data_IF_992194589498
#
_entry.id   IF_992194589498
#
_cell.length_a   1.000
_cell.length_b   1.000
_cell.length_c   1.000
_cell.angle_alpha   90.00
_cell.angle_beta   90.00
_cell.angle_gamma   90.00
#
_symmetry.space_group_name_H-M   'P 1'
#
loop_
_entity.id
_entity.type
_entity.pdbx_description
1 polymer ?
#
# COMPACT_ATOMS: atom_id res chain seq x y z
N UNK A 1 12.72 16.57 8.76
CA UNK A 1 13.49 17.26 8.32
C UNK A 1 15.12 16.82 8.95
N UNK A 2 16.11 17.00 7.54
CA UNK A 2 16.83 16.21 7.40
C UNK A 2 17.83 16.88 8.22
N UNK A 3 19.41 16.08 8.65
CA UNK A 3 20.39 16.94 9.56
C UNK A 3 21.41 16.98 8.17
N UNK A 4 21.59 17.86 7.72
CA UNK A 4 23.14 18.45 6.96
C UNK A 4 24.39 18.74 7.57
N UNK A 5 24.66 17.54 6.80
CA UNK A 5 26.30 18.14 7.08
C UNK A 5 27.20 18.20 5.84
N UNK A 6 27.69 19.71 6.46
CA UNK A 6 29.02 19.91 5.88
C UNK A 6 29.73 19.44 5.76
N UNK A 7 31.12 18.88 4.21
CA UNK A 7 32.24 18.44 4.28
C UNK A 7 32.90 19.70 3.52
N UNK A 8 34.65 19.24 3.62
CA UNK A 8 35.02 20.06 3.32
C UNK A 8 35.65 19.55 1.77
N UNK A 9 35.58 20.29 0.59
CA UNK A 9 36.08 19.84 -0.22
C UNK A 9 37.08 19.04 -0.50
N UNK A 10 38.38 18.88 -0.22
CA UNK A 10 39.65 18.07 0.01
C UNK A 10 39.45 16.99 0.48
N UNK A 11 37.89 16.56 1.19
CA UNK A 11 37.73 15.41 2.03
C UNK A 11 36.43 14.41 1.34
N UNK A 12 36.28 15.09 0.29
CA UNK A 12 34.87 14.63 -0.84
C UNK A 12 35.59 13.00 -1.59
N UNK A 13 35.36 11.86 -1.22
CA UNK A 13 35.78 11.09 -1.98
C UNK A 13 34.20 9.88 -1.91
N UNK A 14 33.96 9.68 -3.11
CA UNK A 14 32.46 8.91 -3.51
C UNK A 14 32.54 7.62 -2.98
N UNK A 15 34.06 6.93 -2.64
CA UNK A 15 34.18 5.67 -2.06
C UNK A 15 33.55 5.94 -1.10
N UNK A 16 33.59 6.97 -0.28
CA UNK A 16 33.71 6.93 1.09
C UNK A 16 31.94 6.65 1.70
N UNK A 17 31.75 5.63 2.12
CA UNK A 17 30.41 5.57 2.39
C UNK A 17 30.09 5.50 4.15
N UNK A 18 30.92 6.78 4.57
CA UNK A 18 30.95 6.53 6.42
C UNK A 18 29.81 7.90 6.53
N UNK A 19 28.91 8.38 5.59
CA UNK A 19 28.09 9.01 5.93
C UNK A 19 26.82 8.06 6.36
N UNK A 20 26.78 6.69 5.36
CA UNK A 20 25.41 5.75 5.96
C UNK A 20 25.53 5.38 7.57
N UNK A 21 26.56 5.84 8.64
CA UNK A 21 26.61 5.54 10.01
C UNK A 21 25.68 7.30 10.48
N UNK A 22 25.83 8.13 9.64
CA UNK A 22 25.38 9.14 10.11
C UNK A 22 23.99 9.45 10.49
N UNK A 23 23.14 9.74 11.63
CA UNK A 23 21.97 10.20 11.34
C UNK A 23 21.12 11.15 10.37
N UNK A 24 20.43 10.30 9.71
CA UNK A 24 19.84 11.27 7.98
C UNK A 24 18.82 11.87 8.33
N UNK A 25 17.71 12.10 9.60
CA UNK A 25 17.10 12.77 10.21
C UNK A 25 16.56 13.60 11.55
N UNK A 26 16.31 15.02 11.42
CA UNK A 26 16.29 15.73 12.83
C UNK A 26 15.04 14.55 13.56
N UNK A 27 14.88 14.18 14.53
CA UNK A 27 13.86 13.68 15.09
C UNK A 27 12.88 15.01 16.05
N UNK A 28 12.05 15.40 15.42
CA UNK A 28 10.93 15.81 15.84
C UNK A 28 10.42 15.24 17.24
N UNK A 29 10.55 16.53 18.20
CA UNK A 29 10.01 16.20 19.16
C UNK A 29 8.30 16.21 19.14
N UNK A 30 7.59 15.71 18.53
CA UNK A 30 6.50 16.00 18.72
C UNK A 30 5.98 15.06 19.60
N UNK A 31 5.01 15.31 20.59
CA UNK A 31 4.22 14.79 21.94
C UNK A 31 4.23 13.14 22.04
N UNK A 32 4.44 12.53 22.64
CA UNK A 32 4.21 10.61 22.97
C UNK A 32 2.76 10.25 22.57
N UNK A 33 1.94 10.99 22.41
CA UNK A 33 0.37 10.56 21.95
C UNK A 33 0.39 10.30 20.54
N UNK A 34 0.68 9.89 19.48
CA UNK A 34 0.48 9.44 18.11
C UNK A 34 1.49 8.53 17.76
N UNK A 35 0.69 7.29 17.35
CA UNK A 35 1.32 6.21 16.64
C UNK A 35 2.66 5.59 17.29
N UNK A 36 1.69 4.27 18.09
CA UNK A 36 2.05 3.20 18.23
C UNK A 36 1.52 2.44 17.20
N UNK A 37 2.19 1.78 16.41
CA UNK A 37 1.96 0.43 15.26
C UNK A 37 3.26 -0.12 14.23
N UNK A 38 3.92 -0.82 15.04
CA UNK A 38 5.30 -1.61 14.60
C UNK A 38 5.47 -2.64 15.42
N UNK A 39 5.17 -3.88 15.36
CA UNK A 39 5.57 -5.11 15.70
C UNK A 39 6.82 -5.04 16.82
N UNK A 40 6.48 -5.40 18.14
CA UNK A 40 6.91 -6.10 19.24
C UNK A 40 8.06 -7.81 18.92
N UNK A 41 9.11 -7.17 19.27
CA UNK A 41 10.16 -8.68 19.55
C UNK A 41 11.20 -8.35 20.75
N UNK A 42 10.84 -9.48 21.79
CA UNK A 42 11.58 -9.11 22.98
C UNK A 42 13.05 -8.81 23.66
N UNK A 43 12.93 -8.51 24.53
CA UNK A 43 14.20 -8.72 25.64
C UNK A 43 13.75 -7.79 26.72
N UNK A 44 13.18 -8.42 28.21
CA UNK A 44 13.22 -7.78 29.22
C UNK A 44 14.84 -7.08 29.59
N UNK A 45 14.11 -5.45 30.48
CA UNK A 45 14.67 -5.36 31.87
C UNK A 45 14.48 -4.03 31.84
N UNK A 46 14.33 -3.95 33.27
CA UNK A 46 14.02 -3.02 34.11
C UNK A 46 14.71 -2.16 34.93
N UNK A 47 15.12 -0.50 34.49
CA UNK A 47 15.52 0.18 35.45
C UNK A 47 14.64 1.56 34.90
N UNK A 48 14.75 2.18 36.30
CA UNK A 48 14.14 3.72 36.39
C UNK A 48 14.43 4.87 36.03
N UNK A 49 13.46 6.23 35.73
CA UNK A 49 13.57 7.27 35.05
C UNK A 49 14.41 8.28 35.62
N UNK A 50 15.80 8.88 35.04
CA UNK A 50 16.10 10.12 35.56
C UNK A 50 17.10 10.89 34.17
N UNK A 51 16.94 12.02 33.85
CA UNK A 51 18.07 13.17 33.52
C UNK A 51 18.00 13.59 31.82
N UNK A 52 17.17 14.26 32.06
CA UNK A 52 17.76 15.46 30.70
C UNK A 52 18.57 14.97 29.36
N UNK A 53 17.70 15.17 28.51
CA UNK A 53 18.20 15.47 26.97
C UNK A 53 19.27 16.33 26.90
N UNK A 54 20.19 16.68 27.02
CA UNK A 54 20.55 17.96 26.38
C UNK A 54 22.47 17.61 26.04
N UNK A 55 22.32 16.77 25.47
CA UNK A 55 23.76 16.32 25.41
C UNK A 55 23.59 15.46 23.78
N UNK A 56 23.71 16.00 23.15
CA UNK A 56 23.42 15.10 21.89
C UNK A 56 24.59 15.97 20.44
N UNK A 57 25.60 16.77 21.11
CA UNK A 57 26.78 17.20 20.51
C UNK A 57 28.06 17.26 20.49
N UNK A 58 28.04 15.78 21.51
CA UNK A 58 29.65 15.60 21.30
C UNK A 58 30.06 14.42 21.30
N UNK A 59 29.11 13.36 20.90
CA UNK A 59 29.44 11.74 20.46
C UNK A 59 29.89 11.69 18.85
N UNK A 60 29.92 13.01 18.18
CA UNK A 60 30.86 12.66 16.82
C UNK A 60 32.08 13.32 17.33
N UNK A 61 33.03 12.68 17.76
CA UNK A 61 34.38 13.34 18.28
C UNK A 61 35.21 12.60 16.48
N UNK A 62 35.34 13.43 15.99
CA UNK A 62 37.43 13.59 15.65
C UNK A 62 37.13 12.57 14.13
N UNK A 63 36.57 11.22 14.17
CA UNK A 63 37.02 10.39 13.06
C UNK A 63 36.23 10.71 11.94
N UNK A 64 35.41 11.43 11.68
CA UNK A 64 34.83 11.66 10.92
C UNK A 64 34.33 12.83 9.88
N UNK A 65 34.68 12.84 8.70
CA UNK A 65 34.99 14.48 7.98
C UNK A 65 33.52 15.25 8.10
N UNK A 66 32.61 14.43 8.71
CA UNK A 66 31.14 15.21 8.32
C UNK A 66 30.93 15.89 9.76
N UNK A 67 30.21 17.83 9.74
CA UNK A 67 30.58 18.61 10.40
C UNK A 67 28.52 18.69 10.33
N UNK A 68 28.05 18.69 11.32
CA UNK A 68 26.67 18.62 11.80
C UNK A 68 26.19 20.62 11.56
N UNK A 69 25.84 20.58 10.87
CA UNK A 69 25.37 22.11 9.99
C UNK A 69 23.78 22.52 11.17
N UNK A 70 23.76 22.67 12.19
CA UNK A 70 22.20 23.23 13.35
C UNK A 70 21.38 24.20 12.42
N UNK A 71 22.30 25.23 11.57
CA UNK A 71 21.48 26.42 11.73
C UNK A 71 21.15 26.23 9.95
N UNK A 72 20.80 25.46 9.65
CA UNK A 72 20.65 24.94 8.03
C UNK A 72 19.35 23.85 8.56
N UNK A 73 18.22 24.23 7.52
CA UNK A 73 17.08 22.98 7.69
C UNK A 73 16.88 22.74 5.81
N UNK A 74 16.77 21.56 5.53
CA UNK A 74 15.87 21.19 4.46
C UNK A 74 14.43 20.29 4.58
N UNK A 75 13.45 21.02 4.22
CA UNK A 75 12.41 19.83 3.94
C UNK A 75 12.47 19.74 2.78
N UNK A 76 11.66 18.08 2.65
CA UNK A 76 11.78 17.52 1.17
C UNK A 76 10.59 16.92 1.53
N UNK A 77 9.85 16.67 0.50
CA UNK A 77 8.61 15.69 0.65
C UNK A 77 8.89 14.41 -0.41
N UNK A 78 8.96 13.46 0.00
CA UNK A 78 8.81 12.65 -0.69
C UNK A 78 7.84 11.28 -0.88
N UNK A 79 7.30 11.03 -2.18
CA UNK A 79 6.25 9.73 -2.20
C UNK A 79 6.94 8.65 -2.58
N UNK A 80 7.56 7.64 -1.35
CA UNK A 80 7.81 6.77 -1.66
C UNK A 80 6.99 5.27 -2.02
N UNK A 81 7.22 5.13 -2.98
CA UNK A 81 5.99 3.61 -3.66
C UNK A 81 7.01 2.27 -3.10
N UNK A 82 7.04 1.38 -2.31
CA UNK A 82 7.55 0.36 -2.29
C UNK A 82 6.99 -0.19 -3.16
N UNK A 83 7.59 -1.52 -3.93
CA UNK A 83 7.01 -2.43 -4.93
C UNK A 83 5.57 -3.13 -4.07
N UNK A 84 4.64 -3.33 -5.38
CA UNK A 84 3.47 -4.22 -4.77
C UNK A 84 3.36 -5.67 -4.20
N UNK A 85 3.74 -4.99 -2.67
CA UNK A 85 3.88 -6.24 -2.03
C UNK A 85 2.59 -6.09 -0.53
N UNK A 86 1.51 -7.10 -0.84
CA UNK A 86 0.95 -6.91 0.00
C UNK A 86 1.09 -8.06 1.28
N UNK A 87 0.34 -7.57 2.27
CA UNK A 87 0.87 -8.70 3.67
C UNK A 87 -0.78 -9.20 3.69
N UNK A 88 -2.09 -9.18 3.33
CA UNK A 88 -3.19 -9.37 3.55
C UNK A 88 -3.52 -10.45 2.54
N UNK A 89 -3.36 -11.42 3.61
CA UNK A 89 -3.43 -13.10 3.18
C UNK A 89 -4.57 -13.44 2.36
N UNK A 90 -6.17 -12.30 2.19
CA UNK A 90 -7.01 -12.79 1.81
C UNK A 90 -6.98 -11.91 0.73
N UNK A 91 -6.14 -11.09 0.11
CA UNK A 91 -6.00 -10.36 -1.09
C UNK A 91 -4.72 -11.45 -2.19
N UNK A 92 -4.07 -11.94 -1.08
CA UNK A 92 -3.08 -12.77 -1.97
C UNK A 92 -3.51 -14.19 -2.21
N UNK A 93 -4.76 -14.83 -1.47
CA UNK A 93 -5.54 -15.95 -2.23
C UNK A 93 -6.68 -15.16 -3.28
N UNK A 94 -6.79 -13.98 -3.45
CA UNK A 94 -7.44 -13.91 -4.83
C UNK A 94 -6.27 -13.68 -5.62
N UNK A 95 -5.40 -13.02 -5.42
CA UNK A 95 -4.29 -13.00 -6.38
C UNK A 95 -3.74 -14.33 -6.75
N UNK A 96 -4.13 -15.37 -5.62
CA UNK A 96 -3.24 -16.60 -6.04
C UNK A 96 -4.09 -17.72 -6.24
N UNK A 97 -5.52 -17.42 -7.33
CA UNK A 97 -6.36 -18.19 -6.72
C UNK A 97 -6.81 -19.57 -7.31
N UNK A 98 -5.78 -19.65 -8.18
CA UNK A 98 -5.57 -21.28 -8.61
C UNK A 98 -5.31 -22.62 -7.42
N UNK A 99 -4.58 -21.88 -5.99
CA UNK A 99 -4.34 -22.36 -5.34
C UNK A 99 -4.94 -22.60 -4.14
N UNK A 100 -6.20 -21.55 -4.11
CA UNK A 100 -7.39 -21.29 -3.14
C UNK A 100 -8.94 -21.13 -3.71
N UNK A 101 -8.55 -21.89 -4.71
CA UNK A 101 -10.33 -22.23 -5.69
C UNK A 101 -11.33 -22.64 -4.49
N UNK A 102 -10.71 -23.43 -3.55
CA UNK A 102 -12.08 -23.85 -2.46
C UNK A 102 -12.76 -22.54 -1.44
N UNK A 103 -11.78 -21.85 -1.17
CA UNK A 103 -12.51 -20.26 -0.66
C UNK A 103 -12.56 -19.56 -1.52
N UNK A 104 -12.36 -19.32 -2.69
CA UNK A 104 -11.81 -18.02 -3.59
C UNK A 104 -13.53 -17.46 -3.37
N UNK A 105 -14.74 -17.91 -3.43
CA UNK A 105 -15.77 -17.92 -3.31
C UNK A 105 -16.42 -16.04 -2.23
N UNK A 106 -15.85 -16.79 -1.04
CA UNK A 106 -15.78 -16.13 0.22
C UNK A 106 -14.73 -14.51 0.11
N UNK A 107 -13.48 -14.85 -0.14
CA UNK A 107 -12.65 -13.88 -0.44
C UNK A 107 -12.89 -13.10 -1.35
N UNK A 108 -13.64 -13.06 -2.40
CA UNK A 108 -14.12 -12.28 -3.53
C UNK A 108 -15.52 -11.66 -2.77
N UNK A 109 -16.32 -12.28 -1.79
CA UNK A 109 -17.64 -11.25 -1.07
C UNK A 109 -16.82 -10.54 0.08
N UNK A 110 -15.68 -10.96 0.60
CA UNK A 110 -15.03 -9.87 1.58
C UNK A 110 -14.40 -8.92 0.85
N UNK A 111 -14.10 -9.32 -0.03
CA UNK A 111 -13.65 -7.59 -1.16
C UNK A 111 -14.54 -7.14 -1.04
N UNK A 112 -15.95 -7.26 -1.32
CA UNK A 112 -17.32 -6.40 -1.61
C UNK A 112 -17.48 -5.85 -0.50
N UNK A 113 -17.30 -6.41 0.97
CA UNK A 113 -17.91 -6.45 2.30
C UNK A 113 -19.39 -6.57 2.42
N UNK A 114 -19.41 -7.55 1.57
CA UNK A 114 -21.18 -8.47 1.80
C UNK A 114 -21.38 -9.18 3.15
N UNK A 115 -22.41 -8.64 3.77
CA UNK A 115 -22.36 -8.60 5.45
C UNK A 115 -22.71 -10.62 5.54
N UNK A 116 -22.71 -11.04 4.77
CA UNK A 116 -23.42 -13.06 5.18
C UNK A 116 -21.66 -13.67 4.89
N UNK A 117 -20.76 -13.13 5.13
CA UNK A 117 -19.47 -13.87 4.85
C UNK A 117 -18.94 -13.61 6.91
N UNK A 118 -18.79 -15.17 6.93
CA UNK A 118 -19.22 -15.27 8.82
C UNK A 118 -17.65 -14.91 9.33
N UNK A 119 -17.09 -13.52 8.83
CA UNK A 119 -16.05 -12.95 9.51
C UNK A 119 -16.89 -11.86 9.79
N UNK A 120 -17.43 -11.51 10.83
CA UNK A 120 -17.88 -9.85 11.88
C UNK A 120 -16.57 -8.44 11.48
N UNK A 121 -15.69 -9.60 11.75
CA UNK A 121 -14.25 -8.79 11.54
C UNK A 121 -14.30 -8.26 9.80
N UNK A 122 -14.33 -7.32 9.48
CA UNK A 122 -14.13 -6.97 7.67
C UNK A 122 -12.86 -6.09 7.63
N UNK A 123 -11.54 -6.74 8.13
CA UNK A 123 -9.99 -6.78 8.30
C UNK A 123 -9.77 -7.03 6.93
N UNK A 124 -10.91 -7.04 5.78
CA UNK A 124 -10.31 -6.87 4.16
C UNK A 124 -9.97 -5.86 4.24
N UNK A 125 -11.15 -4.67 4.82
CA UNK A 125 -11.29 -3.51 3.74
C UNK A 125 -10.32 -2.20 4.16
N UNK A 126 -9.26 -2.55 3.92
CA UNK A 126 -8.26 -1.52 3.72
C UNK A 126 -8.64 -1.10 2.33
N UNK A 127 -9.25 -0.03 1.75
CA UNK A 127 -9.40 0.43 0.42
C UNK A 127 -7.90 0.83 -0.05
N UNK A 128 -7.24 1.27 0.95
CA UNK A 128 -5.30 1.84 -0.07
C UNK A 128 -5.10 0.78 -0.06
N UNK A 129 -5.04 -0.52 0.29
CA UNK A 129 -3.89 -1.20 -0.22
C UNK A 129 -4.43 -2.53 -1.39
N UNK A 130 -5.86 -1.80 -1.17
CA UNK A 130 -6.91 -3.06 -2.20
C UNK A 130 -6.64 -2.10 -3.48
N UNK A 131 -6.28 -0.53 -3.46
CA UNK A 131 -6.01 0.34 -5.03
C UNK A 131 -4.83 -0.06 -5.52
N UNK A 132 -3.96 0.01 -4.93
CA UNK A 132 -2.43 -0.73 -4.55
C UNK A 132 -2.26 -1.61 -5.52
N UNK A 133 -3.15 -2.39 -5.59
CA UNK A 133 -3.09 -3.76 -5.97
C UNK A 133 -4.17 -3.78 -7.28
N UNK A 134 -4.63 -2.60 -7.86
CA UNK A 134 -5.96 -2.41 -8.57
C UNK A 134 -5.92 -3.70 -10.09
N UNK A 135 -4.85 -3.26 -10.37
CA UNK A 135 -4.54 -3.96 -12.12
C UNK A 135 -4.06 -6.05 -12.00
N UNK A 136 -3.71 -5.63 -10.86
CA UNK A 136 -3.54 -7.41 -10.40
C UNK A 136 -4.50 -7.37 -10.09
N UNK A 137 -5.54 -7.10 -9.11
CA UNK A 137 -6.82 -7.45 -9.05
C UNK A 137 -7.80 -8.45 -10.23
N UNK A 138 -7.95 -7.20 -11.21
CA UNK A 138 -8.26 -6.89 -12.03
C UNK A 138 -8.28 -8.40 -13.08
N UNK A 139 -7.06 -8.62 -13.63
CA UNK A 139 -6.64 -9.39 -14.14
C UNK A 139 -6.36 -10.77 -13.64
N UNK A 140 -6.61 -11.27 -12.04
CA UNK A 140 -7.03 -12.27 -11.33
C UNK A 140 -8.58 -12.16 -11.46
N UNK A 141 -9.48 -11.04 -11.40
CA UNK A 141 -10.76 -11.38 -11.13
C UNK A 141 -11.25 -11.68 -12.73
N UNK A 142 -10.70 -11.19 -14.07
CA UNK A 142 -10.95 -11.58 -15.22
C UNK A 142 -10.09 -12.82 -15.06
N UNK A 143 -9.39 -13.41 -15.35
CA UNK A 143 -8.95 -15.11 -14.75
C UNK A 143 -9.89 -16.10 -14.37
N UNK A 144 -9.81 -15.80 -13.32
CA UNK A 144 -11.48 -16.40 -12.48
C UNK A 144 -12.53 -16.34 -12.92
N UNK A 145 -13.16 -15.05 -13.61
CA UNK A 145 -14.27 -15.41 -14.82
C UNK A 145 -14.37 -16.12 -16.26
N UNK A 146 -13.02 -16.14 -16.51
CA UNK A 146 -12.69 -16.75 -17.90
C UNK A 146 -12.42 -18.20 -17.68
N UNK A 147 -12.18 -18.69 -16.53
CA UNK A 147 -11.87 -20.37 -15.81
C UNK A 147 -13.03 -20.91 -15.12
N UNK A 148 -13.56 -20.12 -14.41
CA UNK A 148 -14.52 -20.68 -13.34
C UNK A 148 -15.93 -20.14 -13.71
N UNK A 149 -16.46 -20.28 -14.51
CA UNK A 149 -17.93 -20.15 -15.15
C UNK A 149 -18.88 -19.83 -13.48
N UNK A 150 -18.85 -20.57 -12.64
CA UNK A 150 -19.09 -20.93 -11.58
C UNK A 150 -19.28 -19.41 -10.61
N UNK A 151 -18.60 -18.45 -10.66
CA UNK A 151 -18.41 -17.90 -9.24
C UNK A 151 -17.75 -16.36 -10.86
N UNK A 152 -18.90 -16.58 -12.15
CA UNK A 152 -18.86 -15.09 -12.99
C UNK A 152 -19.59 -13.77 -12.07
N UNK A 153 -20.67 -14.74 -11.69
CA UNK A 153 -21.64 -13.04 -11.08
C UNK A 153 -20.81 -12.49 -9.54
N UNK A 154 -20.25 -13.27 -8.70
CA UNK A 154 -19.43 -12.74 -7.73
C UNK A 154 -17.98 -11.65 -8.11
N UNK A 155 -17.82 -12.30 -9.04
CA UNK A 155 -15.98 -11.64 -9.81
C UNK A 155 -16.97 -10.21 -10.56
N UNK A 156 -17.77 -10.28 -10.99
CA UNK A 156 -18.48 -9.27 -11.76
C UNK A 156 -18.85 -7.77 -10.31
N UNK A 157 -19.32 -8.51 -9.61
CA UNK A 157 -19.74 -7.20 -8.95
C UNK A 157 -18.96 -6.64 -7.65
N UNK A 158 -17.72 -7.35 -7.88
CA UNK A 158 -16.17 -6.85 -7.53
C UNK A 158 -15.34 -6.40 -8.21
N UNK A 159 -15.76 -6.35 -9.70
CA UNK A 159 -15.08 -5.97 -10.35
C UNK A 159 -15.95 -4.31 -10.14
N UNK A 160 -17.13 -4.48 -10.05
CA UNK A 160 -17.99 -3.19 -10.02
C UNK A 160 -17.78 -2.39 -9.21
N UNK A 161 -17.62 -3.07 -7.96
CA UNK A 161 -17.16 -2.37 -6.33
C UNK A 161 -15.65 -1.81 -6.49
N UNK A 162 -14.84 -2.10 -7.45
CA UNK A 162 -13.33 -2.10 -7.86
C UNK A 162 -13.22 -0.52 -8.39
N UNK A 163 -14.03 -0.55 -9.60
CA UNK A 163 -14.43 0.84 -10.01
C UNK A 163 -14.79 1.94 -9.63
N UNK A 164 -16.15 1.60 -8.73
CA UNK A 164 -16.89 2.67 -7.42
C UNK A 164 -15.86 3.04 -6.85
N UNK A 165 -14.69 2.08 -6.39
CA UNK A 165 -13.49 2.71 -5.56
C UNK A 165 -12.57 3.27 -5.90
N UNK A 166 -12.14 3.66 -7.33
CA UNK A 166 -11.63 4.42 -7.63
C UNK A 166 -12.05 5.81 -8.61
N UNK A 167 -13.56 6.19 -9.00
CA UNK A 167 -14.64 7.17 -8.63
C UNK A 167 -14.56 8.20 -7.90
N UNK A 168 -14.21 7.79 -6.82
CA UNK A 168 -14.01 8.88 -5.46
C UNK A 168 -12.77 9.99 -6.20
N UNK A 169 -13.76 11.23 -5.61
CA UNK A 169 -12.98 12.11 -5.80
C UNK A 169 -11.51 12.58 -5.45
N UNK A 170 -10.67 11.68 -4.32
CA UNK A 170 -10.01 11.26 -3.49
C UNK A 170 -8.86 10.44 -3.80
N UNK A 171 -9.27 9.73 -4.97
CA UNK A 171 -8.93 8.85 -6.12
C UNK A 171 -8.44 8.97 -7.04
N UNK A 172 -8.13 10.27 -7.83
CA UNK A 172 -7.50 10.38 -8.45
C UNK A 172 -6.16 9.75 -10.15
N UNK A 173 -5.55 9.76 -8.50
CA UNK A 173 -4.04 8.49 -9.54
C UNK A 173 -4.60 7.45 -9.71
N UNK A 174 -5.70 6.89 -8.87
CA UNK A 174 -6.05 5.28 -9.17
C UNK A 174 -7.06 5.68 -9.84
N UNK A 175 -7.88 6.50 -10.32
CA UNK A 175 -8.81 6.98 -11.80
C UNK A 175 -7.98 6.72 -12.55
N UNK A 176 -6.81 7.17 -12.68
CA UNK A 176 -5.82 7.23 -14.12
C UNK A 176 -5.63 6.11 -14.27
N UNK A 177 -5.08 5.24 -13.26
CA UNK A 177 -4.45 3.34 -13.34
C UNK A 177 -5.49 3.02 -13.94
N UNK A 178 -6.86 2.89 -13.62
CA UNK A 178 -8.19 2.30 -14.07
C UNK A 178 -8.34 2.88 -15.72
N UNK A 179 -7.80 4.09 -15.52
CA UNK A 179 -8.13 4.55 -17.15
C UNK A 179 -6.63 4.03 -18.20
N UNK A 180 -6.07 3.72 -17.64
CA UNK A 180 -4.29 3.09 -18.55
C UNK A 180 -4.96 1.66 -18.29
N UNK A 181 -5.10 0.83 -17.81
CA UNK A 181 -5.31 -0.35 -17.56
C UNK A 181 -6.66 -0.41 -18.70
N UNK A 182 -7.87 -0.11 -18.72
CA UNK A 182 -8.64 -0.08 -19.47
C UNK A 182 -8.35 0.14 -21.40
N UNK A 183 -7.53 0.79 -21.34
CA UNK A 183 -6.87 1.26 -22.50
C UNK A 183 -6.07 -0.17 -23.21
N UNK A 184 -5.05 -0.55 -21.99
CA UNK A 184 -4.59 -1.48 -22.23
C UNK A 184 -5.10 -3.13 -22.48
N UNK A 185 -6.36 -3.26 -21.50
CA UNK A 185 -7.31 -4.46 -21.86
C UNK A 185 -7.73 -4.92 -23.11
N UNK A 186 -7.11 -5.90 -23.36
CA UNK A 186 -7.37 -6.88 -24.72
C UNK A 186 -8.43 -6.74 -25.05
N UNK A 187 -8.96 -6.54 -26.39
CA UNK A 187 -10.15 -5.99 -27.36
C UNK A 187 -11.05 -7.28 -27.30
N UNK A 188 -10.50 -8.93 -27.57
CA UNK A 188 -11.40 -9.88 -26.98
C UNK A 188 -11.86 -10.54 -25.97
N UNK A 189 -10.94 -10.33 -24.80
CA UNK A 189 -11.57 -10.19 -23.24
C UNK A 189 -12.58 -9.34 -22.84
N UNK A 190 -12.17 -8.25 -23.24
CA UNK A 190 -13.47 -7.03 -23.36
C UNK A 190 -15.07 -7.17 -24.17
N UNK A 191 -14.65 -7.76 -25.29
CA UNK A 191 -16.05 -8.35 -26.28
C UNK A 191 -16.66 -9.62 -25.49
N UNK A 192 -15.76 -10.66 -25.20
CA UNK A 192 -16.30 -12.04 -24.71
C UNK A 192 -17.11 -12.38 -23.26
N UNK A 193 -16.70 -11.53 -22.76
CA UNK A 193 -16.72 -11.22 -20.91
C UNK A 193 -17.38 -10.25 -20.40
N UNK A 194 -17.03 -8.55 -20.75
CA UNK A 194 -16.99 -7.10 -19.87
C UNK A 194 -18.45 -7.15 -20.62
N UNK A 195 -18.56 -7.03 -21.86
CA UNK A 195 -19.79 -6.47 -22.78
C UNK A 195 -20.80 -6.85 -22.36
N UNK A 196 -20.88 -8.26 -22.57
CA UNK A 196 -22.09 -9.36 -22.36
C UNK A 196 -22.91 -9.23 -20.81
N UNK A 197 -21.81 -9.23 -19.66
CA UNK A 197 -21.96 -8.95 -18.03
C UNK A 197 -22.62 -7.98 -17.91
N UNK A 198 -22.24 -6.33 -19.12
CA UNK A 198 -22.70 -5.18 -18.63
C UNK A 198 -24.12 -4.97 -18.88
N UNK A 199 -23.93 -5.50 -20.29
CA UNK A 199 -25.59 -5.60 -21.08
C UNK A 199 -26.51 -6.36 -20.11
N UNK A 200 -26.04 -7.71 -19.46
CA UNK A 200 -27.20 -8.04 -18.49
C UNK A 200 -27.23 -7.38 -17.54
N UNK A 201 -26.36 -6.86 -16.78
CA UNK A 201 -26.33 -6.07 -15.63
C UNK A 201 -27.51 -4.61 -15.85
N UNK A 202 -27.00 -4.08 -16.82
CA UNK A 202 -28.06 -2.82 -17.33
C UNK A 202 -29.49 -3.28 -17.38
N UNK A 203 -29.79 -4.16 -18.17
CA UNK A 203 -30.95 -5.05 -18.34
C UNK A 203 -31.74 -5.51 -17.08
N UNK A 204 -30.91 -6.22 -16.02
CA UNK A 204 -31.75 -6.31 -14.50
C UNK A 204 -31.97 -5.58 -13.90
N UNK A 205 -31.04 -4.15 -13.78
CA UNK A 205 -31.20 -2.74 -13.18
C UNK A 205 -32.21 -1.96 -13.48
N UNK A 206 -32.55 -2.35 -15.08
CA UNK A 206 -33.89 -1.86 -15.78
C UNK A 206 -35.52 -2.55 -15.51
N UNK A 207 -35.21 -3.60 -14.70
CA UNK A 207 -36.54 -4.47 -14.11
C UNK A 207 -36.57 -4.27 -12.65
N UNK A 208 -35.90 -3.65 -12.55
CA UNK A 208 -36.38 -3.42 -10.60
C UNK A 208 -37.37 -2.20 -10.57
N UNK A 209 -38.51 -2.61 -10.20
CA UNK A 209 -39.60 -1.39 -9.93
C UNK A 209 -39.14 -0.53 -8.94
#
# INVERSE_FOLDING_TARGET
MLKIFTLESGKFDDRNISYLQLPSSKRLSTNPQQRSLSSSHHTLQRASPLRNDTLSSSLLSNSTPYIVNEKNSVQYQTIVCSTVHTTNIKLLQILRWREYEIVLKDRIRELIGYPNSESDNNELNCQGEILKLLPNLLDALFQIASHLPKHQKEVFEAIVYLIRLCEEPKQCRHKQVLEEYVHKLHCPQAHTWLLPNLIWFVKKRGQEP
#
